data_IF_663657839578
#
_entry.id   IF_663657839578
#
_cell.length_a   1.000
_cell.length_b   1.000
_cell.length_c   1.000
_cell.angle_alpha   90.00
_cell.angle_beta   90.00
_cell.angle_gamma   90.00
#
_symmetry.space_group_name_H-M   'P 1'
#
loop_
_entity.id
_entity.type
_entity.pdbx_description
1 polymer ?
#
# COMPACT_ATOMS: atom_id res chain seq x y z
N UNK A 1 6.97 -11.30 11.36
CA UNK A 1 5.42 -10.85 9.90
C UNK A 1 5.89 -11.94 8.99
N UNK A 2 7.18 -11.99 8.56
CA UNK A 2 7.01 -12.72 6.97
C UNK A 2 7.21 -14.56 7.46
N UNK A 3 7.70 -14.66 8.25
CA UNK A 3 7.01 -16.20 8.58
C UNK A 3 6.08 -16.65 9.32
N UNK A 4 5.26 -15.37 9.56
CA UNK A 4 3.47 -15.96 10.20
C UNK A 4 3.07 -15.42 8.79
N UNK A 5 3.15 -15.37 8.01
CA UNK A 5 2.39 -14.84 6.62
C UNK A 5 2.71 -15.99 5.80
N UNK A 6 4.21 -16.50 5.73
CA UNK A 6 4.54 -18.26 5.84
C UNK A 6 3.29 -18.87 5.68
N UNK A 7 3.35 -18.95 7.09
CA UNK A 7 2.88 -20.20 7.71
C UNK A 7 1.28 -20.14 7.68
N UNK A 8 0.43 -18.88 7.43
CA UNK A 8 -0.89 -18.26 6.79
C UNK A 8 -1.29 -19.04 5.73
N UNK A 9 -0.26 -19.09 4.67
CA UNK A 9 0.03 -20.19 3.26
C UNK A 9 0.19 -21.76 3.69
N UNK A 10 0.54 -21.97 3.73
CA UNK A 10 0.91 -22.80 4.36
C UNK A 10 -0.14 -24.01 4.84
N UNK A 11 -0.90 -23.24 6.11
CA UNK A 11 -2.42 -23.86 6.91
C UNK A 11 -3.78 -23.79 5.40
N UNK A 12 -3.46 -22.81 4.81
CA UNK A 12 -4.38 -22.97 3.82
C UNK A 12 -4.53 -24.02 2.82
N UNK A 13 -2.79 -24.20 2.07
CA UNK A 13 -2.48 -25.55 1.62
C UNK A 13 -3.08 -26.54 2.05
N UNK A 14 -3.24 -27.04 3.27
CA UNK A 14 -2.84 -28.11 3.94
C UNK A 14 -4.28 -28.52 4.56
N UNK A 15 -4.94 -28.02 4.12
CA UNK A 15 -6.53 -27.73 4.69
C UNK A 15 -7.22 -27.91 3.09
N UNK A 16 -6.57 -27.48 1.94
CA UNK A 16 -7.11 -27.76 0.72
C UNK A 16 -6.91 -29.39 0.73
N UNK A 17 -5.48 -29.43 0.49
CA UNK A 17 -4.73 -31.04 0.34
C UNK A 17 -5.68 -32.48 1.12
N UNK A 18 -5.74 -31.87 2.64
CA UNK A 18 -6.42 -32.67 3.99
C UNK A 18 -8.19 -32.94 3.24
N UNK A 19 -8.79 -31.86 3.45
CA UNK A 19 -10.14 -31.99 3.60
C UNK A 19 -10.58 -31.63 2.43
N UNK A 20 -10.14 -31.27 1.50
CA UNK A 20 -10.62 -30.45 0.10
C UNK A 20 -11.10 -29.65 -0.31
N UNK A 21 -10.35 -28.65 0.59
CA UNK A 21 -11.55 -27.48 0.79
C UNK A 21 -11.18 -26.38 -0.69
N UNK A 22 -11.95 -25.60 -1.19
CA UNK A 22 -11.38 -24.91 -2.65
C UNK A 22 -11.17 -23.51 -2.44
N UNK A 23 -9.83 -24.09 -1.78
CA UNK A 23 -9.33 -22.27 -1.71
C UNK A 23 -8.71 -21.77 -2.85
N UNK A 24 -8.08 -20.78 -2.87
CA UNK A 24 -7.47 -19.81 -3.63
C UNK A 24 -6.64 -18.56 -2.93
N UNK A 25 -5.44 -19.36 -3.25
CA UNK A 25 -4.10 -17.64 -2.20
C UNK A 25 -4.05 -16.84 -2.95
N UNK A 26 -4.37 -15.65 -2.73
CA UNK A 26 -2.96 -14.45 -3.59
C UNK A 26 -2.27 -13.87 -2.64
N UNK A 27 -0.86 -13.02 -3.19
CA UNK A 27 -0.20 -12.83 -2.58
C UNK A 27 0.23 -11.24 -3.73
N UNK A 28 -0.10 -10.46 -2.68
CA UNK A 28 0.25 -8.85 -3.71
C UNK A 28 1.28 -8.42 -3.50
N UNK A 29 1.89 -6.76 -3.75
CA UNK A 29 2.61 -5.98 -3.85
C UNK A 29 2.50 -4.85 -3.03
N UNK A 30 3.21 -3.92 -2.77
CA UNK A 30 2.52 -2.66 -2.23
C UNK A 30 1.90 -2.30 -2.47
N UNK A 31 0.58 -2.19 -1.69
CA UNK A 31 -1.02 -1.47 -2.04
C UNK A 31 -1.03 0.04 -1.55
N UNK A 32 -1.54 0.78 -2.27
CA UNK A 32 -1.68 2.28 -2.17
C UNK A 32 -2.55 2.63 -2.82
N UNK A 33 -3.60 4.31 -2.41
CA UNK A 33 -4.53 4.50 -2.76
C UNK A 33 -5.37 5.15 -2.00
N UNK A 34 -6.79 5.23 -2.08
CA UNK A 34 -7.84 5.96 -1.22
C UNK A 34 -8.10 5.17 0.53
N UNK A 35 -8.21 5.69 1.24
CA UNK A 35 -8.40 4.85 2.46
C UNK A 35 -7.04 4.12 3.29
N UNK A 36 -5.63 4.42 2.46
CA UNK A 36 -4.59 3.57 3.04
C UNK A 36 -4.45 4.28 4.28
N UNK A 37 -4.16 4.04 5.52
CA UNK A 37 -3.99 4.16 6.86
C UNK A 37 -2.51 4.85 6.82
N UNK A 38 -2.51 6.30 7.30
CA UNK A 38 -1.12 7.08 7.70
C UNK A 38 -0.28 6.91 8.27
N UNK A 39 0.15 5.81 8.69
CA UNK A 39 1.36 5.00 9.23
C UNK A 39 2.35 4.37 8.10
N UNK A 40 1.67 4.16 6.59
CA UNK A 40 2.05 4.19 5.33
C UNK A 40 3.14 5.14 4.38
N UNK A 41 4.10 4.47 3.89
CA UNK A 41 4.68 5.54 3.04
C UNK A 41 4.21 6.70 2.44
N UNK A 42 3.29 6.58 1.78
CA UNK A 42 2.17 7.26 0.95
C UNK A 42 1.40 8.09 1.33
N UNK A 43 0.82 7.46 1.86
CA UNK A 43 -0.59 8.77 2.89
C UNK A 43 0.19 9.13 4.06
N UNK A 44 1.45 8.95 4.53
CA UNK A 44 2.46 9.31 5.69
C UNK A 44 2.76 10.66 5.04
N UNK A 45 3.55 10.30 3.64
CA UNK A 45 4.30 11.92 3.03
C UNK A 45 3.23 12.38 2.62
N UNK A 46 1.73 12.42 2.47
CA UNK A 46 1.05 13.10 2.14
C UNK A 46 0.60 14.23 2.82
N UNK A 47 0.34 13.55 4.44
CA UNK A 47 -0.25 14.12 5.36
C UNK A 47 0.75 14.84 6.39
N UNK A 48 2.17 14.54 6.41
CA UNK A 48 3.21 15.29 6.57
C UNK A 48 3.56 16.60 6.05
N UNK A 49 3.63 16.32 4.69
CA UNK A 49 3.43 17.37 3.78
C UNK A 49 2.87 18.56 3.92
N UNK A 50 1.33 18.36 3.79
CA UNK A 50 0.24 19.44 4.17
C UNK A 50 0.36 19.95 5.58
N UNK A 51 0.79 19.27 6.11
CA UNK A 51 1.28 19.80 7.94
C UNK A 51 2.14 20.06 8.31
N UNK A 52 3.16 21.01 6.98
CA UNK A 52 4.31 21.37 7.06
C UNK A 52 5.52 20.77 7.93
N UNK A 53 5.15 19.22 8.34
CA UNK A 53 6.12 18.30 9.39
C UNK A 53 7.18 17.61 7.76
N UNK A 54 8.59 17.49 8.46
CA UNK A 54 9.54 16.97 7.68
C UNK A 54 8.96 15.26 7.41
N UNK A 55 9.49 15.20 6.15
CA UNK A 55 9.05 13.83 4.91
C UNK A 55 10.23 12.96 5.43
N UNK A 56 10.24 11.60 6.29
CA UNK A 56 10.99 11.28 6.69
C UNK A 56 11.70 10.34 5.64
N UNK A 57 12.87 9.76 4.88
CA UNK A 57 13.47 9.27 4.24
C UNK A 57 13.91 8.11 5.08
N UNK A 58 14.50 6.98 4.67
CA UNK A 58 14.84 5.77 5.48
C UNK A 58 16.55 5.71 4.66
N UNK A 59 17.77 6.25 4.88
CA UNK A 59 18.83 5.68 4.97
C UNK A 59 19.46 6.55 2.90
N UNK A 60 19.76 6.00 2.15
CA UNK A 60 19.22 7.01 0.72
C UNK A 60 18.13 7.16 -0.03
N UNK A 61 17.14 5.86 0.35
CA UNK A 61 15.73 6.23 0.05
C UNK A 61 15.90 5.19 -1.47
N UNK A 62 17.27 4.70 -1.79
CA UNK A 62 16.66 3.64 -2.77
C UNK A 62 16.34 2.31 -2.57
N UNK A 63 15.52 1.70 -1.69
CA UNK A 63 14.76 0.96 -1.90
C UNK A 63 13.51 1.02 -2.68
N UNK A 64 13.56 -0.04 -3.62
CA UNK A 64 12.57 -0.39 -4.75
C UNK A 64 11.43 -1.53 -3.94
N UNK A 65 10.05 -0.90 -4.07
CA UNK A 65 8.88 -1.65 -4.28
C UNK A 65 8.40 -1.63 -5.40
N UNK A 66 7.37 -2.80 -5.65
CA UNK A 66 6.53 -2.68 -6.55
C UNK A 66 5.17 -2.47 -6.07
N UNK A 67 4.39 -1.29 -6.93
CA UNK A 67 3.52 -0.76 -6.16
C UNK A 67 2.09 -1.09 -6.89
N UNK A 68 1.09 -1.44 -6.42
CA UNK A 68 -0.45 -1.50 -6.95
C UNK A 68 -1.48 -0.85 -6.32
N UNK A 69 -2.02 0.15 -7.16
CA UNK A 69 -3.28 0.99 -6.92
C UNK A 69 -4.51 -0.36 -6.78
N UNK A 70 -4.95 0.10 -5.26
CA UNK A 70 -5.89 -0.88 -4.23
C UNK A 70 -7.33 -1.17 -5.26
N UNK A 71 -7.89 -0.48 -6.20
CA UNK A 71 -8.80 -0.98 -7.16
C UNK A 71 -8.16 -1.95 -8.30
N UNK A 72 -6.97 -1.87 -8.42
CA UNK A 72 -6.60 -3.18 -8.98
C UNK A 72 -6.46 -3.83 -8.41
N UNK A 73 -6.05 -3.79 -7.66
CA UNK A 73 -5.78 -5.46 -6.33
C UNK A 73 -7.31 -5.81 -6.16
N UNK A 74 -8.18 -5.06 -5.82
CA UNK A 74 -9.64 -5.66 -5.44
C UNK A 74 -10.13 -5.79 -6.98
N UNK A 75 -10.09 -5.87 -8.39
CA UNK A 75 -10.61 -6.33 -9.52
C UNK A 75 -9.79 -7.61 -9.69
N UNK A 76 -8.26 -7.75 -9.43
CA UNK A 76 -7.47 -8.80 -9.22
C UNK A 76 -8.08 -10.03 -8.40
N UNK A 77 -8.39 -9.73 -7.16
CA UNK A 77 -9.20 -11.02 -6.23
C UNK A 77 -10.27 -11.29 -6.63
N UNK A 78 -11.34 -10.10 -7.74
CA UNK A 78 -12.72 -10.87 -7.93
C UNK A 78 -12.19 -11.50 -9.11
N UNK A 79 -11.58 -11.08 -9.66
CA UNK A 79 -10.94 -12.10 -11.17
C UNK A 79 -10.49 -13.45 -10.33
N UNK A 80 -9.70 -13.44 -9.76
CA UNK A 80 -8.78 -14.80 -8.91
C UNK A 80 -10.50 -15.97 -8.68
N UNK A 81 -11.78 -14.94 -7.68
CA UNK A 81 -12.60 -16.07 -7.51
C UNK A 81 -13.29 -16.80 -8.47
N UNK A 82 -13.55 -15.33 -9.75
CA UNK A 82 -14.36 -15.82 -10.76
C UNK A 82 -13.89 -16.91 -11.78
N UNK A 83 -12.17 -17.20 -12.01
CA UNK A 83 -12.02 -18.06 -12.83
C UNK A 83 -10.51 -18.29 -12.78
N UNK A 84 -9.87 -18.15 -10.66
CA UNK A 84 -8.95 -18.92 -10.54
C UNK A 84 -9.28 -20.42 -10.73
N UNK A 85 -8.14 -21.41 -10.39
CA UNK A 85 -8.19 -22.54 -10.62
C UNK A 85 -7.96 -23.14 -9.02
N UNK A 86 -8.88 -23.39 -8.62
CA UNK A 86 -9.02 -23.96 -6.67
C UNK A 86 -7.65 -24.37 -6.46
N UNK A 87 -7.05 -24.49 -5.57
CA UNK A 87 -5.38 -24.84 -4.77
C UNK A 87 -4.76 -24.05 -5.55
N UNK A 88 -5.05 -23.11 -6.19
CA UNK A 88 -3.33 -22.48 -6.77
C UNK A 88 -3.40 -20.96 -5.81
N UNK A 89 -2.13 -20.19 -6.63
CA UNK A 89 -1.14 -19.60 -6.08
C UNK A 89 -1.48 -18.41 -7.01
N UNK A 90 -2.22 -16.88 -6.83
CA UNK A 90 -1.82 -16.24 -7.91
C UNK A 90 -1.08 -14.83 -7.45
N UNK A 91 0.18 -14.42 -7.56
CA UNK A 91 0.71 -13.18 -7.67
C UNK A 91 0.02 -12.39 -8.22
N UNK A 92 -0.09 -11.07 -7.61
CA UNK A 92 -0.78 -9.62 -7.88
C UNK A 92 0.29 -8.56 -7.91
N UNK A 93 0.82 -8.17 -8.53
CA UNK A 93 1.62 -6.83 -8.78
C UNK A 93 1.36 -5.59 -9.62
N UNK A 94 1.87 -4.45 -9.29
CA UNK A 94 1.69 -3.65 -10.14
C UNK A 94 1.94 -3.39 -11.59
N UNK A 95 3.37 -4.42 -11.74
CA UNK A 95 4.80 -3.94 -12.67
C UNK A 95 4.89 -2.14 -12.32
N UNK A 96 4.99 -1.45 -11.59
CA UNK A 96 5.54 -0.06 -11.24
C UNK A 96 6.48 -0.43 -9.83
N UNK A 97 7.71 -1.03 -10.45
CA UNK A 97 8.57 -0.77 -9.57
C UNK A 97 9.42 0.83 -9.23
N UNK A 98 9.76 1.09 -8.17
CA UNK A 98 9.66 2.67 -7.79
C UNK A 98 10.44 2.58 -6.68
N UNK A 99 11.74 3.38 -6.50
CA UNK A 99 12.67 3.77 -5.59
C UNK A 99 11.63 4.37 -4.46
N UNK A 100 12.09 4.49 -3.28
CA UNK A 100 10.70 5.24 -2.33
C UNK A 100 11.39 6.88 -2.25
N UNK A 101 12.53 7.32 -2.96
CA UNK A 101 12.89 8.67 -2.95
C UNK A 101 11.94 9.07 -4.23
N UNK A 102 12.04 8.24 -5.17
CA UNK A 102 11.25 8.55 -6.52
C UNK A 102 9.51 8.67 -5.93
N UNK A 103 9.12 8.14 -5.45
CA UNK A 103 7.91 8.38 -4.89
C UNK A 103 7.79 9.59 -3.85
N UNK A 104 8.40 9.59 -3.10
CA UNK A 104 8.24 10.80 -2.37
C UNK A 104 8.58 12.46 -2.87
N UNK A 105 9.44 11.92 -4.17
CA UNK A 105 9.28 13.80 -4.99
C UNK A 105 8.33 13.44 -6.03
N UNK A 106 7.43 12.28 -6.38
CA UNK A 106 6.01 12.26 -7.14
C UNK A 106 5.15 13.13 -6.48
N UNK A 107 5.49 12.52 -5.11
CA UNK A 107 4.24 13.03 -4.42
C UNK A 107 4.08 14.87 -4.17
N UNK A 108 5.85 15.23 -3.52
CA UNK A 108 5.98 16.18 -3.46
C UNK A 108 5.59 17.58 -5.23
N UNK A 109 5.23 16.66 -5.96
CA UNK A 109 5.50 17.66 -7.16
C UNK A 109 4.34 17.77 -7.40
N UNK A 110 3.19 16.49 -7.76
CA UNK A 110 1.54 17.06 -7.48
C UNK A 110 0.62 17.30 -6.01
N UNK A 111 1.76 17.97 -4.84
CA UNK A 111 1.08 18.49 -4.08
C UNK A 111 1.48 19.83 -4.69
N UNK A 112 2.71 20.13 -4.89
CA UNK A 112 3.09 21.83 -5.92
C UNK A 112 2.25 22.10 -6.89
N UNK A 113 1.66 20.83 -7.95
CA UNK A 113 0.82 21.70 -8.75
C UNK A 113 -0.79 21.49 -7.72
N UNK A 114 -0.97 20.91 -6.59
CA UNK A 114 -2.66 20.64 -6.61
C UNK A 114 -3.11 21.29 -5.88
N UNK A 115 -2.34 21.58 -4.66
CA UNK A 115 -2.27 22.84 -3.79
C UNK A 115 -0.85 23.20 -3.05
N UNK A 116 -0.19 24.41 -3.69
CA UNK A 116 1.04 24.91 -3.70
C UNK A 116 1.73 25.74 -2.17
N UNK A 117 2.01 25.52 -1.76
CA UNK A 117 2.47 25.83 -0.64
C UNK A 117 2.40 27.72 -0.30
N UNK A 118 1.39 28.25 1.08
CA UNK A 118 1.59 29.66 0.72
C UNK A 118 2.93 30.77 0.52
N UNK A 119 3.87 30.02 1.45
CA UNK A 119 5.46 30.52 1.15
C UNK A 119 5.63 30.19 -0.19
N UNK A 120 5.27 29.81 -0.96
CA UNK A 120 6.11 29.70 -2.39
C UNK A 120 7.18 28.66 -2.72
N UNK A 121 7.76 27.92 -1.77
CA UNK A 121 8.39 26.78 -1.05
C UNK A 121 8.04 25.31 -1.79
N UNK A 122 8.67 24.25 -3.09
CA UNK A 122 8.56 23.16 -3.07
C UNK A 122 8.59 22.38 -1.82
N UNK A 123 6.92 21.22 -1.88
CA UNK A 123 7.26 20.59 -0.48
C UNK A 123 7.96 19.20 -0.11
N UNK A 124 9.50 19.78 -1.59
CA UNK A 124 10.43 18.94 -1.64
C UNK A 124 11.50 19.50 -0.61
N UNK A 125 11.43 20.70 -0.15
CA UNK A 125 11.84 21.56 0.87
C UNK A 125 11.92 20.64 2.40
N UNK A 126 10.83 19.68 2.24
CA UNK A 126 10.77 19.24 3.81
C UNK A 126 11.17 18.01 4.19
N UNK A 127 11.69 17.19 2.62
CA UNK A 127 12.57 16.00 2.67
C UNK A 127 13.55 16.13 3.97
N UNK A 128 13.47 14.92 4.50
CA UNK A 128 14.58 14.57 5.59
C UNK A 128 15.13 13.09 5.49
N UNK A 129 16.51 12.88 5.17
CA UNK A 129 16.85 11.58 5.65
C UNK A 129 17.39 11.19 6.62
N UNK A 130 16.70 9.90 6.92
CA UNK A 130 17.07 9.81 8.30
C UNK A 130 17.50 8.42 8.59
N UNK A 131 18.11 7.67 9.66
CA UNK A 131 18.55 6.31 9.72
C UNK A 131 17.78 5.21 9.35
N UNK A 132 18.64 4.13 8.36
CA UNK A 132 18.02 3.04 8.08
C UNK A 132 17.66 1.89 8.90
N UNK A 133 16.51 1.24 8.66
CA UNK A 133 16.20 0.29 9.94
C UNK A 133 16.95 -0.57 9.78
N UNK A 134 17.04 -1.67 10.39
CA UNK A 134 17.74 -2.66 10.78
C UNK A 134 17.07 -3.64 9.29
N UNK A 135 17.56 -4.57 8.65
CA UNK A 135 16.53 -5.78 7.73
C UNK A 135 16.49 -4.84 7.11
N UNK A 136 16.16 -3.89 6.56
CA UNK A 136 15.58 -3.05 5.23
C UNK A 136 16.01 -3.44 3.65
N UNK A 137 14.78 -4.50 3.30
CA UNK A 137 15.11 -5.04 2.12
C UNK A 137 15.50 -4.03 0.98
N UNK A 138 16.71 -4.19 0.31
CA UNK A 138 16.89 -3.09 -1.30
C UNK A 138 15.85 -3.52 -1.92
N UNK A 139 15.54 -4.42 -2.94
CA UNK A 139 14.38 -4.53 -3.29
C UNK A 139 13.35 -5.73 -3.02
N UNK A 140 12.33 -5.07 -3.06
CA UNK A 140 10.97 -6.47 -2.89
C UNK A 140 9.85 -6.24 -4.27
N UNK A 141 9.82 -7.21 -5.23
CA UNK A 141 8.72 -7.01 -5.94
C UNK A 141 8.55 -8.34 -6.75
N UNK A 142 7.03 -8.57 -7.26
CA UNK A 142 6.48 -9.84 -7.54
C UNK A 142 6.33 -10.23 -8.87
N UNK A 143 6.53 -11.07 -9.26
CA UNK A 143 6.06 -12.05 -10.22
C UNK A 143 4.73 -12.30 -10.94
N UNK A 144 3.91 -11.35 -11.08
CA UNK A 144 2.52 -11.51 -11.55
C UNK A 144 2.68 -12.05 -12.88
N UNK A 145 2.72 -12.57 -13.43
CA UNK A 145 3.10 -13.22 -15.25
C UNK A 145 2.26 -14.59 -14.94
N UNK A 146 1.64 -15.08 -13.80
CA UNK A 146 0.58 -16.17 -13.93
C UNK A 146 -0.42 -15.79 -14.34
N UNK A 147 -0.99 -14.51 -13.49
CA UNK A 147 -2.59 -14.06 -13.26
C UNK A 147 -2.87 -13.71 -14.33
N UNK A 148 -1.44 -12.88 -14.80
CA UNK A 148 -1.87 -12.56 -16.95
C UNK A 148 -2.14 -13.71 -17.70
N UNK A 149 -1.00 -14.38 -17.61
CA UNK A 149 -1.41 -15.82 -18.46
C UNK A 149 -2.45 -16.40 -18.72
N UNK A 150 -3.06 -16.79 -17.47
CA UNK A 150 -3.87 -17.84 -17.09
C UNK A 150 -5.42 -17.05 -16.67
N UNK A 151 -5.29 -15.99 -16.14
CA UNK A 151 -6.48 -15.41 -15.70
C UNK A 151 -7.17 -14.25 -16.82
N UNK A 152 -6.14 -13.57 -17.90
CA UNK A 152 -6.05 -12.18 -18.64
C UNK A 152 -6.18 -11.01 -17.82
N UNK A 153 -5.54 -10.92 -16.28
CA UNK A 153 -5.56 -9.79 -15.52
C UNK A 153 -4.53 -9.43 -16.13
N UNK A 154 -4.80 -7.70 -15.67
CA UNK A 154 -3.68 -6.62 -15.86
C UNK A 154 -4.16 -6.04 -14.60
N UNK A 155 -3.09 -4.77 -14.39
CA UNK A 155 -3.48 -3.66 -13.83
C UNK A 155 -4.49 -2.63 -14.77
N UNK A 156 -5.59 -1.53 -14.30
CA UNK A 156 -5.71 -0.70 -15.12
C UNK A 156 -4.70 0.44 -15.11
N UNK A 157 -4.53 0.71 -13.75
CA UNK A 157 -3.90 1.94 -13.16
C UNK A 157 -2.42 2.06 -13.94
N UNK A 158 -1.84 2.56 -14.32
CA UNK A 158 0.12 2.99 -14.31
C UNK A 158 -0.09 3.71 -12.40
N UNK A 159 1.45 3.51 -12.29
CA UNK A 159 1.88 4.09 -10.72
C UNK A 159 1.80 5.86 -10.62
N UNK A 160 1.53 6.63 -12.31
CA UNK A 160 1.67 8.24 -12.10
C UNK A 160 0.17 8.44 -12.46
N UNK A 161 -1.46 7.30 -12.91
CA UNK A 161 -2.30 7.69 -12.87
C UNK A 161 -3.37 7.48 -11.79
N UNK A 162 -2.44 6.39 -11.06
CA UNK A 162 -2.75 6.23 -9.62
C UNK A 162 -2.65 7.12 -8.59
N UNK A 163 -0.87 7.31 -8.81
CA UNK A 163 -0.60 8.45 -7.41
C UNK A 163 -1.19 9.71 -7.75
N UNK A 164 -1.89 10.25 -8.42
CA UNK A 164 -2.34 11.05 -8.83
C UNK A 164 -3.96 11.26 -8.42
N UNK A 165 -4.23 10.33 -8.55
CA UNK A 165 -5.36 9.76 -7.62
C UNK A 165 -5.56 9.65 -6.24
N UNK A 166 -4.47 9.31 -6.15
CA UNK A 166 -4.43 9.04 -4.33
C UNK A 166 -4.16 10.60 -3.79
N UNK A 167 -3.40 11.43 -4.07
CA UNK A 167 -3.15 12.50 -3.55
C UNK A 167 -4.62 13.32 -4.02
N UNK A 168 -5.44 13.50 -5.39
CA UNK A 168 -6.29 14.16 -4.97
C UNK A 168 -7.31 13.71 -3.92
N UNK A 169 -7.28 12.40 -3.73
CA UNK A 169 -8.40 11.89 -2.80
C UNK A 169 -7.96 12.42 -1.43
N UNK A 170 -6.84 12.48 -0.79
CA UNK A 170 -6.47 12.74 0.55
C UNK A 170 -6.47 14.27 0.27
N UNK A 171 -6.85 15.03 -0.40
CA UNK A 171 -7.23 16.39 -0.08
C UNK A 171 -8.63 16.72 -0.35
N UNK A 172 -9.20 15.77 -1.28
CA UNK A 172 -10.59 15.70 -1.22
C UNK A 172 -11.55 14.87 0.04
N UNK A 173 -10.39 14.54 1.05
CA UNK A 173 -11.09 13.35 2.10
C UNK A 173 -10.25 14.10 3.70
N UNK A 174 -10.81 15.67 3.84
CA UNK A 174 -9.55 15.60 5.10
C UNK A 174 -10.16 15.60 6.38
N UNK A 175 -11.85 15.12 6.54
CA UNK A 175 -12.16 14.87 7.76
C UNK A 175 -12.13 13.54 8.07
N UNK A 176 -12.16 12.14 6.88
CA UNK A 176 -11.55 11.31 6.92
C UNK A 176 -9.67 10.60 7.64
N UNK A 177 -8.61 11.46 7.01
CA UNK A 177 -7.37 11.87 7.55
C UNK A 177 -7.76 12.28 8.93
N UNK A 178 -8.03 13.88 9.37
CA UNK A 178 -8.61 14.13 10.74
C UNK A 178 -9.01 12.94 11.84
N UNK A 179 -10.39 12.59 11.19
CA UNK A 179 -10.77 11.00 11.76
C UNK A 179 -9.92 9.87 12.27
N UNK A 180 -9.01 9.52 11.07
CA UNK A 180 -8.28 8.70 11.67
C UNK A 180 -6.70 8.67 12.58
N UNK A 181 -6.13 10.17 12.33
CA UNK A 181 -5.31 10.68 13.18
C UNK A 181 -5.83 10.97 14.96
N UNK A 182 -6.91 11.17 14.76
CA UNK A 182 -7.11 11.91 15.72
C UNK A 182 -6.97 10.76 16.83
N UNK A 183 -7.24 9.39 16.46
CA UNK A 183 -7.17 8.42 17.76
C UNK A 183 -8.55 7.82 17.96
N UNK A 184 -9.70 8.52 17.34
CA UNK A 184 -10.78 8.20 17.57
C UNK A 184 -11.28 6.88 17.45
N UNK A 185 -10.38 6.00 16.32
CA UNK A 185 -10.95 4.98 15.90
C UNK A 185 -10.16 3.50 17.04
N UNK A 186 -8.94 4.46 17.86
CA UNK A 186 -8.68 3.26 18.96
C UNK A 186 -9.18 3.77 20.33
N UNK A 187 -10.09 4.84 20.64
CA UNK A 187 -10.87 5.45 21.72
C UNK A 187 -12.31 3.99 21.35
N UNK A 188 -12.91 4.04 19.94
CA UNK A 188 -14.31 3.26 19.84
C UNK A 188 -13.74 2.03 20.04
N UNK A 189 -12.42 1.29 19.00
CA UNK A 189 -12.19 0.06 19.82
C UNK A 189 -11.70 -0.39 20.90
N UNK A 190 -11.36 0.62 21.98
CA UNK A 190 -11.52 0.56 23.30
C UNK A 190 -12.12 0.14 23.94
N UNK A 191 -13.58 0.96 23.59
CA UNK A 191 -14.93 1.40 24.43
C UNK A 191 -15.42 -0.46 23.72
N UNK A 192 -15.30 -0.72 22.25
CA UNK A 192 -16.27 -2.17 21.70
C UNK A 192 -15.53 -3.19 22.29
N UNK A 193 -14.08 -3.20 22.90
CA UNK A 193 -13.67 -4.55 22.76
C UNK A 193 -12.69 -4.67 24.56
N UNK A 194 -12.23 -3.24 24.67
CA UNK A 194 -11.69 -3.35 25.93
C UNK A 194 -11.84 -4.06 27.20
N UNK A 195 -13.41 -4.45 27.09
CA UNK A 195 -14.02 -5.17 28.35
C UNK A 195 -14.21 -6.26 28.46
N UNK A 196 -13.78 -7.06 26.80
CA UNK A 196 -14.27 -8.53 27.05
C UNK A 196 -12.22 -9.30 27.03
N UNK A 197 -11.82 -9.18 27.92
CA UNK A 197 -10.56 -9.88 28.36
C UNK A 197 -11.13 -10.86 29.24
N UNK A 198 -11.67 -11.77 29.06
CA UNK A 198 -11.90 -12.99 30.09
C UNK A 198 -10.97 -14.10 29.48
#
# INVERSE_FOLDING_TARGET
YSASKAASDHLVRAWHHTHGLPVLTTNCSNNYGPYHFPEKLIPLMIVNALAGKPLPVYGDGQQVRDWLYVKDHCSAIRRVLQAGRVGQTYNVGGWNEKTNLSIVHTICDLLDEMQPRADGQSYRSQITHVQDRPGHDRRYAIDARKIERELGWRPAETFDTGIRKTVRWYLDNPDWVQGVQSGAYRDWVAAQYGGKAA
#
